data_IF_588569481622
#
_entry.id   IF_588569481622
#
_cell.length_a   1.000
_cell.length_b   1.000
_cell.length_c   1.000
_cell.angle_alpha   90.00
_cell.angle_beta   90.00
_cell.angle_gamma   90.00
#
_symmetry.space_group_name_H-M   'P 1'
#
loop_
_entity.id
_entity.type
_entity.pdbx_description
1 polymer ?
#
# COMPACT_ATOMS: atom_id res chain seq x y z
N UNK A 1 -14.38 19.73 11.48
CA UNK A 1 -13.49 18.77 12.46
C UNK A 1 -12.91 18.37 11.27
N UNK A 2 -11.55 18.05 11.34
CA UNK A 2 -10.99 17.24 10.20
C UNK A 2 -11.02 15.66 10.62
N UNK A 3 -12.02 15.43 9.83
CA UNK A 3 -11.94 13.40 9.89
C UNK A 3 -10.48 12.44 9.84
N UNK A 4 -9.85 13.05 11.13
CA UNK A 4 -8.45 11.73 11.57
C UNK A 4 -8.90 10.36 11.14
N UNK A 5 -8.98 10.28 9.86
CA UNK A 5 -8.51 9.03 9.32
C UNK A 5 -7.52 8.36 10.91
N UNK A 6 -8.13 6.99 11.89
CA UNK A 6 -7.47 6.49 12.39
C UNK A 6 -6.40 5.57 12.07
N UNK A 7 -5.67 6.49 11.16
CA UNK A 7 -4.77 5.35 10.79
C UNK A 7 -3.83 4.80 11.91
N UNK A 8 -4.11 3.82 12.34
CA UNK A 8 -2.92 2.73 12.79
C UNK A 8 -1.47 3.00 12.45
N UNK A 9 -0.90 4.23 13.20
CA UNK A 9 0.60 4.23 13.49
C UNK A 9 1.46 3.26 13.56
N UNK A 10 2.57 3.04 12.74
CA UNK A 10 3.56 1.33 13.23
C UNK A 10 2.97 0.17 12.18
N UNK A 11 1.90 0.46 11.78
CA UNK A 11 1.07 -0.91 10.49
C UNK A 11 2.59 -1.25 9.68
N UNK A 12 3.71 -2.42 10.07
CA UNK A 12 4.47 -2.51 8.51
C UNK A 12 3.34 -2.84 7.09
N UNK A 13 4.08 -2.01 6.47
CA UNK A 13 4.15 -2.20 4.94
C UNK A 13 4.05 -3.44 4.54
N UNK A 14 2.75 -3.96 4.17
CA UNK A 14 2.70 -5.47 3.70
C UNK A 14 4.07 -6.26 2.51
N UNK A 15 4.56 -4.79 1.98
CA UNK A 15 5.49 -5.06 0.89
C UNK A 15 7.49 -5.30 1.87
N UNK A 16 7.81 -3.95 1.80
CA UNK A 16 9.00 -3.94 2.69
C UNK A 16 8.94 -4.44 4.44
N UNK A 17 8.28 -4.40 4.85
CA UNK A 17 7.85 -4.45 6.52
C UNK A 17 8.10 -3.34 7.09
N UNK A 18 8.33 -1.92 6.44
CA UNK A 18 8.75 -0.67 7.12
C UNK A 18 7.48 -0.35 8.29
N UNK A 19 7.50 0.17 9.15
CA UNK A 19 6.92 0.84 9.86
C UNK A 19 6.15 2.00 9.27
N UNK A 20 4.54 2.10 8.68
CA UNK A 20 4.13 3.15 8.08
C UNK A 20 3.97 3.74 9.11
N UNK A 21 3.80 5.51 9.14
CA UNK A 21 3.59 6.20 9.54
C UNK A 21 2.14 7.16 9.18
N UNK A 22 1.34 7.45 9.52
CA UNK A 22 0.49 8.67 9.70
C UNK A 22 0.46 10.49 9.26
N UNK A 23 2.00 10.09 9.23
CA UNK A 23 2.41 11.43 8.73
C UNK A 23 2.20 11.79 7.23
N UNK A 24 1.83 12.32 6.81
CA UNK A 24 1.48 12.60 5.14
C UNK A 24 2.57 13.51 4.45
N UNK A 25 3.12 13.07 3.58
CA UNK A 25 4.42 13.32 2.73
C UNK A 25 5.56 12.59 3.40
N UNK A 26 5.73 11.44 4.33
CA UNK A 26 6.53 10.89 4.26
C UNK A 26 6.48 9.79 3.63
N UNK A 27 7.76 9.18 3.09
CA UNK A 27 8.28 8.00 2.61
C UNK A 27 7.88 6.81 2.55
N UNK A 28 7.29 6.47 4.27
CA UNK A 28 6.60 5.60 4.99
C UNK A 28 5.03 5.63 5.08
N UNK A 29 5.01 6.99 4.77
CA UNK A 29 3.32 7.45 4.95
C UNK A 29 2.35 6.32 4.61
N UNK A 30 1.64 5.66 5.17
CA UNK A 30 0.63 4.52 5.23
C UNK A 30 -0.33 5.06 3.94
N UNK A 31 -0.37 4.04 2.97
CA UNK A 31 -1.60 4.40 1.61
C UNK A 31 -1.94 2.72 1.40
N UNK A 32 -3.31 3.09 0.99
CA UNK A 32 -3.97 1.72 0.70
C UNK A 32 -3.40 1.79 -0.95
N UNK A 33 -3.31 0.48 -1.08
CA UNK A 33 -3.31 -0.02 -2.50
C UNK A 33 -3.68 -1.48 -3.04
N UNK A 34 -4.05 -1.42 -3.85
CA UNK A 34 -5.35 -2.36 -4.15
C UNK A 34 -4.15 -3.92 -5.24
N UNK A 35 -3.90 -4.87 -4.88
CA UNK A 35 -3.73 -5.83 -4.98
C UNK A 35 -3.58 -6.18 -6.22
N UNK A 36 -5.20 -6.72 -6.77
CA UNK A 36 -5.42 -7.19 -8.12
C UNK A 36 -6.69 -5.91 -8.92
N UNK A 37 -6.03 -5.17 -9.73
CA UNK A 37 -6.74 -4.05 -10.60
C UNK A 37 -8.34 -4.58 -10.73
N UNK A 38 -9.12 -3.59 -10.93
CA UNK A 38 -10.45 -4.17 -10.97
C UNK A 38 -10.82 -5.23 -12.64
N UNK A 39 -9.83 -4.21 -13.19
CA UNK A 39 -9.73 -5.08 -14.87
C UNK A 39 -9.00 -6.37 -15.41
N UNK A 40 -8.38 -6.96 -14.03
CA UNK A 40 -7.85 -8.48 -13.50
C UNK A 40 -9.13 -9.49 -13.13
N UNK A 41 -10.42 -8.56 -12.61
CA UNK A 41 -11.24 -9.41 -11.90
C UNK A 41 -10.80 -9.19 -10.29
N UNK A 42 -10.09 -8.13 -9.98
CA UNK A 42 -9.66 -7.85 -8.20
C UNK A 42 -11.16 -7.55 -7.67
N UNK A 43 -11.11 -8.08 -6.73
CA UNK A 43 -12.69 -7.53 -5.67
C UNK A 43 -12.04 -6.29 -4.96
N UNK A 44 -13.05 -5.56 -4.50
CA UNK A 44 -12.98 -4.52 -3.61
C UNK A 44 -12.82 -4.64 -1.55
N UNK A 45 -12.46 -6.26 -1.65
CA UNK A 45 -12.69 -6.60 -0.87
C UNK A 45 -11.27 -6.41 0.58
N UNK A 46 -10.87 -5.63 1.89
CA UNK A 46 -10.32 -5.74 2.63
C UNK A 46 -9.04 -6.94 2.27
N UNK A 47 -9.37 -7.64 1.67
CA UNK A 47 -8.01 -8.74 1.61
C UNK A 47 -7.54 -8.73 0.24
N UNK A 48 -8.03 -7.25 -0.78
CA UNK A 48 -7.35 -7.02 -1.95
C UNK A 48 -6.94 -5.68 -1.76
N UNK A 49 -6.89 -4.97 -0.57
CA UNK A 49 -6.46 -4.06 -0.15
C UNK A 49 -5.68 -4.42 0.82
N UNK A 50 -4.19 -3.73 0.42
CA UNK A 50 -2.77 -3.82 1.41
C UNK A 50 -2.32 -2.78 1.84
N UNK A 51 -1.84 -2.90 3.12
CA UNK A 51 -1.26 -1.19 3.55
C UNK A 51 0.05 -1.44 3.03
N UNK A 52 0.37 -0.50 2.33
CA UNK A 52 1.88 -0.40 1.98
C UNK A 52 1.80 1.41 2.11
N UNK A 53 3.83 1.20 2.34
CA UNK A 53 4.09 2.59 2.64
C UNK A 53 3.88 3.39 0.92
N UNK A 54 4.19 4.76 1.23
CA UNK A 54 4.34 5.93 0.21
C UNK A 54 5.32 5.60 -0.70
N UNK A 55 6.35 4.90 0.17
CA UNK A 55 7.69 4.23 -1.24
C UNK A 55 7.46 2.91 -2.58
N UNK A 56 7.20 2.03 -1.58
CA UNK A 56 6.32 0.89 -2.19
C UNK A 56 5.13 1.51 -3.15
N UNK A 57 4.07 1.76 -2.38
CA UNK A 57 2.81 2.18 -3.55
C UNK A 57 3.49 3.20 -4.25
N UNK A 58 4.45 4.13 -4.58
CA UNK A 58 4.88 4.78 -5.46
C UNK A 58 5.54 3.90 -6.14
N UNK A 59 6.66 3.08 -5.61
CA UNK A 59 7.64 1.97 -6.84
C UNK A 59 6.73 0.83 -7.40
N UNK A 60 5.50 0.72 -7.36
CA UNK A 60 4.56 -0.18 -8.19
C UNK A 60 4.15 0.75 -8.98
N UNK A 61 3.70 1.92 -8.07
CA UNK A 61 2.81 2.94 -8.88
C UNK A 61 1.66 2.22 -9.94
N UNK A 62 2.08 2.10 -11.36
CA UNK A 62 0.76 1.46 -12.58
C UNK A 62 0.72 -0.03 -12.42
N UNK A 63 2.17 -0.80 -11.73
CA UNK A 63 2.18 -2.11 -11.92
C UNK A 63 1.55 -2.73 -11.31
N UNK A 64 1.60 -4.22 -11.79
CA UNK A 64 0.73 -4.99 -11.49
C UNK A 64 1.15 -5.61 -9.90
N UNK A 65 1.04 -6.01 -9.00
CA UNK A 65 2.01 -6.84 -7.76
C UNK A 65 2.32 -7.91 -8.83
N UNK A 66 1.82 -8.44 -9.72
CA UNK A 66 2.17 -10.07 -9.92
C UNK A 66 3.78 -9.41 -10.73
N UNK A 67 3.90 -8.04 -11.45
CA UNK A 67 4.59 -7.45 -12.18
C UNK A 67 5.42 -6.73 -11.17
N UNK A 68 5.29 -6.60 -10.17
CA UNK A 68 6.25 -6.09 -8.74
C UNK A 68 7.08 -7.37 -8.48
N UNK A 69 6.27 -7.91 -8.07
CA UNK A 69 6.87 -9.61 -6.82
C UNK A 69 7.70 -10.01 -8.45
N UNK A 70 7.65 -10.30 -9.31
CA UNK A 70 8.38 -10.86 -10.43
C UNK A 70 9.35 -10.34 -10.42
N UNK A 71 9.74 -8.94 -10.11
CA UNK A 71 10.66 -8.09 -10.34
C UNK A 71 11.50 -7.76 -9.12
N UNK A 72 11.41 -9.09 -8.12
CA UNK A 72 11.96 -8.94 -6.78
C UNK A 72 11.20 -7.57 -5.61
N UNK A 73 10.33 -7.38 -6.16
CA UNK A 73 9.65 -6.49 -4.98
C UNK A 73 10.12 -6.89 -3.41
N UNK A 74 10.97 -5.75 -2.60
CA UNK A 74 11.38 -6.40 -1.54
C UNK A 74 10.10 -6.42 -0.38
#
# INVERSE_FOLDING_TARGET
MPEQKAGKEGIPCAYCGTPTTNKPGQPNSRERDHIDPKSRGGNNSQENERDSCRTCNREKGSRNPDEWESRGGR
#
